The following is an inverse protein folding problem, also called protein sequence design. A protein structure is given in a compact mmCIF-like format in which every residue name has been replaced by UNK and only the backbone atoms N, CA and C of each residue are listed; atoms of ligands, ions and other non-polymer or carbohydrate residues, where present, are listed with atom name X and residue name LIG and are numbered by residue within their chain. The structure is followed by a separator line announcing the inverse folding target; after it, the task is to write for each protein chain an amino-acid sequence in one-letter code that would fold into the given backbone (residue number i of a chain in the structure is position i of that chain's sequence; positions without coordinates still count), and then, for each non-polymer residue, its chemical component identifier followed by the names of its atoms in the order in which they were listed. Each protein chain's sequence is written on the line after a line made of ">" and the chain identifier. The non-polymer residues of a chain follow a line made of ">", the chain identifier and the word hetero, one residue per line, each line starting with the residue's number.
data_IF_605938262000
#
_entry.id   IF_605938262000
#
_cell.length_a   1.000
_cell.length_b   1.000
_cell.length_c   1.000
_cell.angle_alpha   90.00
_cell.angle_beta   90.00
_cell.angle_gamma   90.00
#
_symmetry.space_group_name_H-M   'P 1'
#
loop_
_entity.id
_entity.type
_entity.pdbx_description
1 polymer ?
#
# COMPACT_ATOMS: atom_id res chain seq x y z
N UNK A 1 1.11 -14.79 -18.47
CA UNK A 1 -0.69 -14.83 -17.94
C UNK A 1 -0.93 -16.01 -17.62
N UNK A 2 -1.35 -17.05 -17.91
CA UNK A 2 -1.40 -18.63 -18.03
C UNK A 2 -1.11 -18.95 -16.20
N UNK A 3 -0.24 -18.34 -15.29
CA UNK A 3 -0.19 -18.52 -14.13
C UNK A 3 -1.30 -17.99 -13.13
N UNK A 4 -2.09 -16.98 -13.63
CA UNK A 4 -2.70 -16.43 -13.27
C UNK A 4 -4.21 -16.95 -13.27
N UNK A 5 -4.73 -17.51 -14.84
CA UNK A 5 -5.68 -18.06 -15.56
C UNK A 5 -5.48 -19.65 -14.48
N UNK A 6 -4.75 -20.34 -14.45
CA UNK A 6 -4.58 -21.63 -13.41
C UNK A 6 -4.49 -21.65 -12.17
N UNK A 7 -3.92 -20.71 -11.69
CA UNK A 7 -3.98 -20.07 -10.34
C UNK A 7 -5.42 -19.78 -10.02
N UNK A 8 -6.21 -19.09 -10.68
CA UNK A 8 -7.52 -18.68 -9.86
C UNK A 8 -8.62 -19.57 -11.56
N UNK A 9 -8.88 -20.52 -11.67
CA UNK A 9 -9.49 -21.33 -12.78
C UNK A 9 -10.93 -20.46 -12.74
N UNK A 10 -11.61 -21.57 -12.62
CA UNK A 10 -13.42 -21.28 -12.72
C UNK A 10 -13.83 -19.79 -12.04
N UNK A 11 -12.99 -19.58 -11.35
CA UNK A 11 -13.35 -17.89 -10.45
C UNK A 11 -13.19 -17.08 -10.88
N UNK A 12 -11.75 -17.16 -12.20
CA UNK A 12 -11.49 -15.83 -13.24
C UNK A 12 -12.84 -15.90 -14.29
N UNK A 13 -13.40 -14.92 -14.31
CA UNK A 13 -13.95 -14.37 -15.54
C UNK A 13 -13.81 -14.09 -16.41
N UNK A 14 -12.42 -14.52 -17.63
CA UNK A 14 -11.53 -13.90 -18.57
C UNK A 14 -12.63 -13.46 -19.61
N UNK A 15 -13.69 -14.42 -20.14
CA UNK A 15 -14.77 -14.12 -21.34
C UNK A 15 -15.51 -13.08 -21.00
N UNK A 16 -15.95 -12.19 -20.04
CA UNK A 16 -16.88 -11.27 -19.51
C UNK A 16 -15.90 -9.96 -19.53
N UNK A 17 -14.55 -9.92 -19.30
CA UNK A 17 -13.54 -9.13 -18.70
C UNK A 17 -12.54 -8.94 -20.14
N UNK A 18 -12.72 -7.94 -21.05
CA UNK A 18 -11.91 -8.11 -22.02
C UNK A 18 -10.95 -7.05 -21.73
N UNK A 19 -10.75 -6.27 -20.71
CA UNK A 19 -9.54 -5.38 -20.20
C UNK A 19 -8.54 -6.12 -19.20
N UNK A 20 -8.99 -7.58 -18.65
CA UNK A 20 -8.12 -8.14 -17.97
C UNK A 20 -6.61 -8.70 -18.81
N UNK A 21 -5.59 -8.10 -18.12
CA UNK A 21 -4.60 -8.25 -18.58
C UNK A 21 -3.57 -7.14 -19.59
N UNK A 22 -4.67 -5.87 -19.48
CA UNK A 22 -4.52 -4.24 -20.07
C UNK A 22 -3.44 -3.71 -19.17
N UNK A 23 -3.11 -3.41 -18.13
CA UNK A 23 -2.35 -3.31 -17.17
C UNK A 23 -3.19 -1.94 -16.54
N UNK A 24 -4.48 -1.79 -17.06
CA UNK A 24 -5.25 -0.97 -16.10
C UNK A 24 -5.26 -1.86 -14.44
N UNK A 25 -5.79 -1.26 -13.32
CA UNK A 25 -5.47 -1.27 -11.80
C UNK A 25 -7.27 -1.73 -11.90
N UNK A 26 -7.22 -2.57 -10.87
CA UNK A 26 -8.84 -3.00 -10.45
C UNK A 26 -8.82 -2.31 -8.99
N UNK A 27 -10.02 -1.96 -8.24
CA UNK A 27 -10.01 -2.15 -6.85
C UNK A 27 -10.68 -3.35 -6.22
N UNK A 28 -10.69 -3.54 -4.84
CA UNK A 28 -10.63 -4.35 -4.22
C UNK A 28 -12.02 -5.12 -4.96
N UNK A 29 -13.33 -4.13 -5.06
CA UNK A 29 -14.55 -4.71 -5.53
C UNK A 29 -14.89 -5.08 -6.44
N UNK A 30 -13.91 -4.37 -7.32
CA UNK A 30 -14.25 -5.20 -9.27
C UNK A 30 -13.29 -6.51 -8.97
N UNK A 31 -11.89 -6.60 -8.57
CA UNK A 31 -10.96 -7.69 -8.86
C UNK A 31 -11.85 -8.71 -7.49
N UNK A 32 -12.89 -8.64 -6.83
CA UNK A 32 -13.50 -9.69 -6.32
C UNK A 32 -14.35 -9.83 -7.47
N UNK A 33 -15.27 -9.54 -7.96
CA UNK A 33 -16.33 -9.31 -9.36
C UNK A 33 -15.68 -10.07 -10.19
N UNK A 34 -14.89 -10.13 -10.57
CA UNK A 34 -13.99 -10.38 -11.97
C UNK A 34 -13.31 -11.98 -11.21
N UNK A 35 -13.12 -12.22 -10.40
CA UNK A 35 -12.46 -13.42 -9.27
C UNK A 35 -11.01 -13.39 -9.34
N UNK A 36 -10.61 -11.89 -9.94
CA UNK A 36 -8.96 -11.99 -9.33
C UNK A 36 -8.53 -12.10 -7.55
N UNK A 37 -9.26 -11.93 -6.92
CA UNK A 37 -9.22 -11.84 -5.33
C UNK A 37 -10.01 -13.00 -5.07
N UNK A 38 -10.27 -13.51 -3.30
CA UNK A 38 -11.23 -14.24 -2.64
C UNK A 38 -11.87 -13.62 -2.23
N UNK A 39 -12.14 -12.66 -1.02
CA UNK A 39 -12.86 -11.64 -0.79
C UNK A 39 -11.89 -10.35 -0.19
N UNK A 40 -12.70 -9.61 -0.06
CA UNK A 40 -12.42 -8.32 1.14
C UNK A 40 -12.04 -8.65 2.58
N UNK A 41 -10.65 -8.29 3.27
CA UNK A 41 -10.41 -8.14 4.87
C UNK A 41 -9.53 -7.68 4.93
N UNK A 42 -9.60 -7.25 6.36
CA UNK A 42 -8.13 -6.92 7.23
C UNK A 42 -7.40 -7.61 7.47
N UNK A 43 -5.61 -7.81 7.33
CA UNK A 43 -4.89 -8.33 8.32
C UNK A 43 -5.63 -9.53 9.32
N UNK A 44 -6.25 -8.94 10.39
CA UNK A 44 -6.70 -8.51 11.79
C UNK A 44 -7.92 -9.80 11.21
N UNK A 45 -8.62 -9.72 10.63
CA UNK A 45 -9.61 -10.07 10.64
C UNK A 45 -9.50 -11.83 9.97
N UNK A 46 -8.59 -11.95 9.18
CA UNK A 46 -7.73 -12.92 8.34
C UNK A 46 -7.00 -13.51 9.40
N UNK A 47 -6.32 -13.20 10.04
CA UNK A 47 -5.14 -13.21 10.94
C UNK A 47 -6.46 -14.57 12.53
N UNK A 48 -7.07 -13.94 12.76
CA UNK A 48 -8.08 -14.44 13.86
C UNK A 48 -8.89 -15.50 13.35
N UNK A 49 -9.82 -14.86 12.14
CA UNK A 49 -10.89 -16.21 11.77
C UNK A 49 -10.67 -17.58 10.56
N UNK A 50 -9.11 -17.15 9.89
CA UNK A 50 -8.43 -18.28 9.57
C UNK A 50 -7.54 -18.92 9.75
N UNK A 51 -6.60 -18.34 10.40
CA UNK A 51 -5.49 -18.93 11.12
C UNK A 51 -5.29 -18.55 12.69
N UNK A 52 -6.25 -18.62 13.26
CA UNK A 52 -6.77 -18.73 14.53
C UNK A 52 -5.76 -18.06 15.61
N UNK A 53 -5.13 -17.08 14.70
CA UNK A 53 -3.81 -16.36 15.23
C UNK A 53 -4.23 -15.01 16.04
N UNK A 54 -4.66 -14.72 17.00
CA UNK A 54 -5.33 -13.11 17.13
C UNK A 54 -3.72 -12.74 18.02
N UNK A 55 -2.94 -13.00 18.08
CA UNK A 55 -1.56 -12.30 18.27
C UNK A 55 -0.53 -12.18 17.02
N UNK A 56 -0.78 -10.88 16.40
CA UNK A 56 0.43 -10.23 15.15
C UNK A 56 1.82 -9.73 15.92
N UNK A 57 2.82 -9.85 14.86
CA UNK A 57 4.31 -9.05 15.07
C UNK A 57 3.96 -8.11 14.03
N UNK A 58 4.02 -7.03 14.15
CA UNK A 58 4.10 -6.10 12.96
C UNK A 58 5.57 -5.26 12.99
N UNK A 59 6.28 -5.58 11.49
CA UNK A 59 7.33 -5.95 11.44
C UNK A 59 7.20 -4.24 10.22
N UNK A 60 6.44 -3.81 9.71
CA UNK A 60 6.48 -2.30 9.29
C UNK A 60 7.81 -1.43 10.11
N UNK A 61 8.98 -1.21 9.12
CA UNK A 61 9.42 -0.23 9.53
C UNK A 61 8.58 1.08 9.93
N UNK A 62 8.98 1.35 10.86
CA UNK A 62 8.57 2.91 11.08
C UNK A 62 9.83 3.86 11.50
N UNK A 63 9.23 5.12 10.82
CA UNK A 63 10.22 6.54 11.41
C UNK A 63 10.20 6.51 12.48
N UNK A 64 11.45 6.25 13.11
CA UNK A 64 11.98 6.59 14.73
C UNK A 64 11.10 8.02 14.72
N UNK A 65 9.66 8.34 16.01
CA UNK A 65 9.52 9.68 16.35
C UNK A 65 10.27 10.07 16.70
N UNK A 66 11.13 10.11 17.41
CA UNK A 66 12.64 11.44 17.67
C UNK A 66 12.94 11.56 16.41
N UNK A 67 13.54 10.93 15.38
CA UNK A 67 14.19 11.06 14.12
C UNK A 67 13.36 12.44 13.11
N UNK A 68 12.06 12.12 13.14
CA UNK A 68 11.18 12.36 12.58
C UNK A 68 10.92 13.87 13.07
N UNK A 69 10.55 13.89 14.38
CA UNK A 69 10.41 14.97 15.18
C UNK A 69 11.84 15.63 14.78
N UNK A 70 13.15 15.99 14.61
CA UNK A 70 14.18 16.38 14.82
C UNK A 70 14.34 16.34 13.52
N UNK A 71 13.99 15.99 12.17
CA UNK A 71 14.07 16.26 11.12
C UNK A 71 13.32 17.70 10.24
N UNK A 72 11.95 17.29 11.25
CA UNK A 72 10.78 18.99 10.77
C UNK A 72 10.92 20.05 11.41
N UNK A 73 11.52 19.84 12.73
CA UNK A 73 12.56 21.20 13.58
C UNK A 73 13.73 21.33 12.78
N UNK A 74 14.47 20.73 12.03
CA UNK A 74 15.56 21.02 11.02
C UNK A 74 15.32 22.07 9.78
N UNK A 75 14.11 21.13 9.60
CA UNK A 75 13.51 21.63 8.04
C UNK A 75 13.15 23.37 8.37
N UNK A 76 12.36 23.62 9.73
CA UNK A 76 11.70 24.74 10.16
C UNK A 76 12.60 26.26 10.40
N UNK A 77 14.23 25.13 10.83
CA UNK A 77 15.33 26.00 11.21
C UNK A 77 15.52 26.89 9.79
N UNK A 78 15.82 25.95 8.62
CA UNK A 78 16.34 25.96 7.11
C UNK A 78 15.21 26.97 6.89
N UNK A 79 14.01 27.20 6.72
CA UNK A 79 12.86 27.95 6.19
C UNK A 79 13.02 29.23 6.79
N UNK A 80 13.50 29.06 8.43
CA UNK A 80 13.01 30.65 9.04
C UNK A 80 14.65 31.16 8.87
N UNK A 81 15.82 30.55 8.81
CA UNK A 81 17.07 31.00 8.23
C UNK A 81 16.86 31.44 6.71
N UNK A 82 16.29 31.29 5.50
CA UNK A 82 16.03 31.50 4.05
C UNK A 82 15.45 32.28 4.33
N UNK A 83 13.84 32.54 5.04
CA UNK A 83 13.27 33.95 4.96
C UNK A 83 13.79 35.05 5.34
N UNK A 84 14.61 35.07 6.55
CA UNK A 84 15.63 36.11 7.03
C UNK A 84 16.53 36.23 6.25
N UNK A 85 17.11 35.97 5.42
CA UNK A 85 18.60 35.76 4.49
C UNK A 85 18.12 35.21 2.78
N UNK A 86 17.31 36.05 2.28
CA UNK A 86 17.09 35.44 1.23
C UNK A 86 18.39 35.75 0.33
N UNK A 87 18.95 36.41 0.36
CA UNK A 87 19.92 36.58 -0.94
C UNK A 87 21.43 36.10 -0.52
N UNK A 88 21.55 35.02 0.03
CA UNK A 88 22.48 34.40 0.84
C UNK A 88 22.53 32.98 0.25
N UNK A 89 23.12 32.79 -1.48
CA UNK A 89 23.02 31.47 -2.19
C UNK A 89 23.79 30.27 -1.36
N UNK A 90 22.80 29.63 -0.78
CA UNK A 90 23.70 28.50 0.21
C UNK A 90 23.46 27.53 -1.02
N UNK A 91 24.64 27.18 -0.84
CA UNK A 91 25.20 25.95 -1.97
C UNK A 91 25.01 24.61 -1.26
#
# INVERSE_FOLDING_TARGET
>A
IDAVEKGRGKRLNVRENPDLYSGLIWNGEQALEIGLIDGLGSTATIAREQFKAPFMVDFTEKEDPFAKMMKELGMGVVSGVKAAFPEVQWR
#
